data_IF_883437793655
#
_entry.id   IF_883437793655
#
_cell.length_a   1.000
_cell.length_b   1.000
_cell.length_c   1.000
_cell.angle_alpha   90.00
_cell.angle_beta   90.00
_cell.angle_gamma   90.00
#
_symmetry.space_group_name_H-M   'P 1'
#
loop_
_entity.id
_entity.type
_entity.pdbx_description
1 polymer ?
#
# COMPACT_ATOMS: atom_id res chain seq x y z
N UNK A 1 14.05 -6.44 -2.61
CA UNK A 1 12.69 -6.55 -2.89
C UNK A 1 11.57 -6.34 -3.92
N UNK A 2 10.65 -6.45 -3.64
CA UNK A 2 9.53 -6.46 -5.01
C UNK A 2 9.43 -4.57 -5.40
N UNK A 3 9.54 -4.24 -4.52
CA UNK A 3 9.22 -2.19 -5.11
C UNK A 3 10.75 -2.29 -5.59
N UNK A 4 12.25 -2.68 -4.91
CA UNK A 4 13.64 -1.85 -5.65
C UNK A 4 13.48 -3.09 -7.03
N UNK A 5 13.12 -4.38 -7.11
CA UNK A 5 13.13 -4.94 -8.79
C UNK A 5 12.66 -4.19 -9.34
N UNK A 6 11.46 -3.34 -9.06
CA UNK A 6 10.78 -2.92 -10.04
C UNK A 6 10.93 -1.44 -10.33
N UNK A 7 11.46 -1.21 -9.57
CA UNK A 7 12.06 0.24 -9.88
C UNK A 7 13.20 0.33 -10.04
N UNK A 8 14.20 -0.82 -10.37
CA UNK A 8 15.32 -1.24 -11.29
C UNK A 8 14.99 -1.75 -12.16
N UNK A 9 13.92 -1.86 -12.63
CA UNK A 9 13.39 -2.05 -14.75
C UNK A 9 13.15 -0.76 -15.11
N UNK A 10 12.28 -0.31 -14.14
CA UNK A 10 12.04 0.84 -14.46
C UNK A 10 13.45 2.32 -14.73
N UNK A 11 14.22 1.68 -14.61
CA UNK A 11 15.68 2.57 -14.52
C UNK A 11 15.78 3.77 -13.38
N UNK A 12 15.56 3.24 -12.07
CA UNK A 12 15.10 4.41 -10.91
C UNK A 12 16.19 4.03 -10.42
N UNK A 13 16.89 5.24 -9.43
CA UNK A 13 17.98 4.98 -8.36
C UNK A 13 17.26 4.31 -7.24
N UNK A 14 17.80 3.38 -6.80
CA UNK A 14 17.25 2.54 -5.34
C UNK A 14 17.69 3.43 -4.18
N UNK A 15 18.72 4.36 -4.30
CA UNK A 15 19.55 4.92 -3.25
C UNK A 15 18.25 6.19 -3.15
N UNK A 16 18.16 6.37 -4.11
CA UNK A 16 17.54 7.43 -3.94
C UNK A 16 15.65 7.37 -3.55
N UNK A 17 15.17 5.74 -4.27
CA UNK A 17 14.24 5.48 -3.20
C UNK A 17 14.14 5.17 -2.29
N UNK A 18 14.83 4.30 -1.73
CA UNK A 18 15.37 4.44 -0.49
C UNK A 18 15.30 5.75 0.27
N UNK A 19 15.99 6.62 0.16
CA UNK A 19 16.08 8.27 0.60
C UNK A 19 14.49 8.59 0.71
N UNK A 20 14.21 8.63 -0.04
CA UNK A 20 12.27 8.95 -0.15
C UNK A 20 11.34 8.02 0.59
N UNK A 21 11.58 6.81 0.49
CA UNK A 21 11.03 5.84 1.62
C UNK A 21 11.77 6.29 2.96
N UNK A 22 12.33 5.80 3.40
CA UNK A 22 12.83 6.60 5.11
C UNK A 22 12.22 7.68 5.36
N UNK A 23 12.69 8.76 4.53
CA UNK A 23 11.86 10.15 4.94
C UNK A 23 10.46 10.18 5.35
N UNK A 24 9.86 9.90 4.15
CA UNK A 24 8.58 9.71 4.11
C UNK A 24 8.04 8.96 5.43
N UNK A 25 8.65 8.16 5.79
CA UNK A 25 7.91 7.00 6.96
C UNK A 25 8.50 7.41 8.16
N UNK A 26 9.49 8.41 8.18
CA UNK A 26 9.82 9.39 9.38
C UNK A 26 8.51 10.61 9.81
N UNK A 27 8.22 10.87 8.50
CA UNK A 27 6.87 11.98 8.61
C UNK A 27 5.39 11.49 8.75
N UNK A 28 5.16 9.94 8.28
CA UNK A 28 3.93 10.06 8.34
C UNK A 28 3.49 8.68 9.07
N UNK A 29 4.66 7.73 10.35
CA UNK A 29 4.85 6.90 10.80
C UNK A 29 4.90 5.55 10.32
N UNK A 30 4.95 5.56 8.83
CA UNK A 30 5.20 4.18 8.20
C UNK A 30 4.65 3.13 8.16
N UNK A 31 4.63 1.84 8.12
CA UNK A 31 3.16 0.90 8.64
C UNK A 31 2.68 0.67 9.67
N UNK A 32 3.33 1.76 10.90
CA UNK A 32 2.56 1.55 12.29
C UNK A 32 1.24 2.50 12.12
N UNK A 33 1.15 3.35 11.06
CA UNK A 33 0.26 4.50 10.90
C UNK A 33 -1.11 4.00 11.06
N UNK A 34 -1.64 2.73 10.58
CA UNK A 34 -2.74 2.35 10.56
C UNK A 34 -2.90 1.44 11.77
N UNK A 35 -1.86 1.50 12.90
CA UNK A 35 -2.53 -0.04 13.81
C UNK A 35 -3.29 1.01 14.58
N UNK A 36 -4.36 1.39 14.10
CA UNK A 36 -5.17 2.47 15.76
C UNK A 36 -6.63 1.87 15.93
N UNK A 37 -6.81 0.67 15.50
CA UNK A 37 -7.54 -0.08 16.14
C UNK A 37 -8.01 -0.94 17.16
N UNK A 38 -9.04 -1.17 18.05
CA UNK A 38 -9.05 -1.56 19.44
C UNK A 38 -8.90 -3.41 18.83
N UNK A 39 -9.51 -3.93 17.62
CA UNK A 39 -10.02 -5.18 16.98
C UNK A 39 -9.30 -5.05 15.59
N UNK A 40 -9.27 -6.82 15.50
CA UNK A 40 -9.50 -6.37 13.63
C UNK A 40 -10.42 -7.14 13.10
N UNK A 41 -11.99 -6.73 14.09
CA UNK A 41 -13.22 -7.21 13.47
C UNK A 41 -13.41 -5.78 12.17
N UNK A 42 -14.05 -6.38 11.50
CA UNK A 42 -14.85 -5.41 10.70
C UNK A 42 -15.13 -3.82 11.54
N UNK A 43 -15.28 -2.56 10.56
CA UNK A 43 -15.14 -1.68 10.81
C UNK A 43 -16.68 -0.89 10.83
N UNK A 44 -17.74 -0.61 11.38
CA UNK A 44 -19.07 -0.03 11.55
C UNK A 44 -19.14 1.10 10.47
N UNK A 45 -19.99 1.61 9.95
CA UNK A 45 -19.90 2.52 8.78
C UNK A 45 -20.12 3.91 9.78
N UNK A 46 -20.66 3.79 10.51
CA UNK A 46 -20.36 4.87 12.03
C UNK A 46 -19.08 5.02 12.63
N UNK A 47 -18.25 4.50 12.20
CA UNK A 47 -16.78 4.43 13.02
C UNK A 47 -16.02 5.61 12.46
N UNK A 48 -15.39 6.22 13.32
CA UNK A 48 -14.54 7.58 12.66
C UNK A 48 -13.49 6.64 11.95
N UNK A 49 -13.02 5.97 12.20
CA UNK A 49 -12.17 4.87 11.11
C UNK A 49 -12.30 4.76 10.17
N UNK A 50 -13.47 4.49 9.64
CA UNK A 50 -14.21 4.09 8.42
C UNK A 50 -13.93 4.52 7.18
N UNK A 51 -14.40 5.93 7.51
CA UNK A 51 -14.13 7.33 6.40
C UNK A 51 -12.39 7.13 6.06
N UNK A 52 -11.83 7.42 6.84
CA UNK A 52 -10.26 7.87 6.88
C UNK A 52 -9.59 6.08 6.53
N UNK A 53 -10.35 4.64 6.25
CA UNK A 53 -9.55 4.05 6.19
C UNK A 53 -10.40 3.38 4.70
N UNK A 54 -11.68 4.01 4.35
CA UNK A 54 -11.94 3.86 2.79
C UNK A 54 -11.26 4.82 2.29
N UNK A 55 -10.98 6.01 2.77
CA UNK A 55 -9.77 7.08 1.53
C UNK A 55 -8.81 6.33 1.48
N UNK A 56 -7.83 5.62 2.44
CA UNK A 56 -6.76 4.94 2.32
C UNK A 56 -6.87 3.53 1.26
N UNK A 57 -7.96 3.12 1.94
CA UNK A 57 -8.50 1.84 0.81
C UNK A 57 -8.13 2.60 -1.04
N UNK A 58 -8.93 3.83 -0.94
CA UNK A 58 -9.35 4.00 -2.23
C UNK A 58 -8.02 4.49 -3.66
N UNK A 59 -6.94 5.05 -2.07
CA UNK A 59 -5.55 5.28 -2.57
C UNK A 59 -4.42 4.15 -3.05
N UNK A 60 -4.65 3.29 -1.90
CA UNK A 60 -3.84 2.00 -2.10
C UNK A 60 -4.49 1.11 -3.15
N UNK A 61 -5.44 1.15 -3.49
CA UNK A 61 -6.10 0.23 -4.73
C UNK A 61 -5.67 1.07 -5.74
N UNK A 62 -5.86 2.19 -6.04
CA UNK A 62 -5.07 2.45 -7.18
C UNK A 62 -3.71 2.60 -7.40
N UNK A 63 -2.74 3.09 -6.96
CA UNK A 63 -1.37 3.63 -6.70
C UNK A 63 -0.62 1.50 -6.80
N UNK A 64 -1.13 0.45 -6.36
CA UNK A 64 -1.13 -1.01 -6.47
C UNK A 64 -1.33 -1.23 -7.76
N UNK A 65 -2.91 -0.96 -8.19
CA UNK A 65 -2.90 -1.48 -9.85
C UNK A 65 -2.21 -0.69 -10.50
N UNK A 66 -1.59 0.71 -10.65
CA UNK A 66 -0.21 1.04 -11.60
C UNK A 66 0.48 0.69 -11.40
N UNK A 67 1.47 0.21 -10.13
CA UNK A 67 2.32 0.07 -9.80
C UNK A 67 2.56 -2.01 -10.49
N UNK A 68 1.29 -2.57 -10.13
CA UNK A 68 1.14 -4.17 -10.79
C UNK A 68 1.25 -3.88 -12.49
N UNK A 69 0.28 -2.86 -13.10
CA UNK A 69 0.08 -2.93 -14.56
C UNK A 69 1.58 -2.38 -15.20
N UNK A 70 2.41 -1.47 -13.93
CA UNK A 70 4.09 -0.56 -14.47
C UNK A 70 4.69 -2.58 -14.44
N UNK A 71 4.46 -3.46 -13.28
CA UNK A 71 5.25 -4.51 -13.33
C UNK A 71 5.25 -5.21 -14.77
N UNK A 72 3.81 -5.12 -15.09
CA UNK A 72 3.50 -6.57 -16.08
C UNK A 72 3.84 -5.82 -17.47
N UNK A 73 4.17 -4.15 -17.71
CA UNK A 73 5.19 -3.58 -18.70
C UNK A 73 6.58 -4.00 -18.89
N UNK A 74 7.12 -3.90 -17.37
CA UNK A 74 8.67 -4.24 -17.41
C UNK A 74 8.61 -6.12 -17.35
N UNK A 75 7.77 -6.56 -17.17
CA UNK A 75 8.34 -8.14 -17.00
C UNK A 75 8.63 -8.25 -15.92
N UNK A 76 7.98 -7.59 -14.71
CA UNK A 76 8.46 -7.78 -13.32
C UNK A 76 7.25 -8.72 -12.66
N UNK A 77 7.54 -9.67 -11.82
CA UNK A 77 6.51 -10.32 -11.02
C UNK A 77 6.79 -9.72 -9.62
N UNK A 78 5.44 -9.41 -9.10
CA UNK A 78 4.98 -8.43 -7.99
C UNK A 78 4.03 -9.38 -7.34
N UNK A 79 3.65 -10.63 -6.91
CA UNK A 79 3.16 -11.74 -6.06
C UNK A 79 2.57 -10.55 -4.77
N UNK A 80 3.27 -10.31 -3.64
CA UNK A 80 3.56 -9.51 -2.83
C UNK A 80 2.29 -8.34 -3.25
N UNK A 81 2.53 -6.91 -4.06
CA UNK A 81 1.77 -6.02 -4.44
C UNK A 81 0.58 -6.82 -5.15
N UNK A 82 0.30 -8.08 -5.80
CA UNK A 82 -1.16 -8.30 -5.92
C UNK A 82 -1.69 -9.37 -4.91
N UNK A 83 -1.35 -9.74 -4.10
CA UNK A 83 -2.15 -10.29 -2.96
C UNK A 83 -2.15 -8.74 -1.74
N UNK A 84 -1.45 -8.22 -1.68
CA UNK A 84 -1.90 -6.72 -1.08
C UNK A 84 -3.11 -6.08 -1.72
N UNK A 85 -3.13 -5.70 -3.45
CA UNK A 85 -4.04 -5.32 -3.47
C UNK A 85 -5.47 -6.18 -3.54
N UNK A 86 -5.43 -7.38 -3.66
CA UNK A 86 -6.99 -8.26 -3.14
C UNK A 86 -7.16 -8.18 -1.65
N UNK A 87 -6.13 -7.69 -0.78
CA UNK A 87 -6.88 -7.96 0.73
C UNK A 87 -6.50 -6.42 1.44
N UNK A 88 -6.17 -5.58 0.89
CA UNK A 88 -6.04 -4.31 1.17
C UNK A 88 -7.70 -4.00 1.98
N UNK A 89 -8.93 -3.60 1.11
CA UNK A 89 -9.77 -3.09 1.59
C UNK A 89 -10.17 -4.51 3.70
N UNK A 90 -10.37 -5.83 3.11
CA UNK A 90 -10.47 -6.57 4.18
C UNK A 90 -9.28 -6.32 5.44
N UNK A 91 -7.87 -6.57 5.04
CA UNK A 91 -7.25 -5.87 6.00
C UNK A 91 -7.80 -4.63 6.88
N UNK A 92 -8.11 -3.92 6.42
CA UNK A 92 -8.22 -1.77 6.88
C UNK A 92 -9.73 -2.90 7.46
N UNK A 93 -10.29 -3.41 7.49
CA UNK A 93 -11.90 -4.07 8.21
C UNK A 93 -12.61 -3.48 7.40
N UNK A 94 -12.49 -3.00 6.46
CA UNK A 94 -14.04 -2.81 5.51
C UNK A 94 -14.65 -4.03 4.66
N UNK A 95 -15.84 -4.00 4.73
CA UNK A 95 -16.48 -5.10 4.52
C UNK A 95 -16.59 -5.02 2.39
N UNK A 96 -16.76 -5.79 2.01
CA UNK A 96 -16.89 -5.55 0.33
C UNK A 96 -18.08 -5.37 -0.06
#
# INVERSE_FOLDING_TARGET
TEAQRLAEAADLDLLALGRVVRHTDAVTGGPGAIMHRETTAPLDEDDFWWAVFDHVRALGEKDLTYAIELAAALGIEVPLARLARANLAQGLGLQP
#
